data_IF_933372088058
#
_entry.id   IF_933372088058
#
_cell.length_a   1.000
_cell.length_b   1.000
_cell.length_c   1.000
_cell.angle_alpha   90.00
_cell.angle_beta   90.00
_cell.angle_gamma   90.00
#
_symmetry.space_group_name_H-M   'P 1'
#
loop_
_entity.id
_entity.type
_entity.pdbx_description
1 polymer ?
#
# COMPACT_ATOMS: atom_id res chain seq x y z
N UNK A 1 10.95 -13.35 -0.70
CA UNK A 1 9.64 -13.38 -0.14
C UNK A 1 9.15 -11.49 -0.91
N UNK A 2 7.83 -11.78 -0.93
CA UNK A 2 7.59 -9.97 -1.31
C UNK A 2 5.87 -9.75 -0.35
N UNK A 3 6.47 -8.41 0.00
CA UNK A 3 5.86 -7.91 0.67
C UNK A 3 5.32 -6.42 0.39
N UNK A 4 3.73 -6.16 0.50
CA UNK A 4 2.67 -5.66 0.05
C UNK A 4 2.97 -4.39 0.97
N UNK A 5 2.69 -3.48 0.58
CA UNK A 5 2.64 -1.92 1.95
C UNK A 5 1.51 -1.07 0.76
N UNK A 6 0.38 -0.54 2.04
CA UNK A 6 -0.48 0.21 1.26
C UNK A 6 -0.56 1.88 2.60
N UNK A 7 -0.15 2.40 2.05
CA UNK A 7 -0.30 4.21 2.50
C UNK A 7 -0.95 4.89 1.69
N UNK A 8 -2.08 5.65 2.68
CA UNK A 8 -2.89 6.42 1.45
C UNK A 8 -2.61 8.26 1.14
N UNK A 9 -1.96 7.93 3.09
CA UNK A 9 -1.31 9.71 2.69
C UNK A 9 -0.18 9.91 2.74
N UNK A 10 0.38 10.64 2.97
CA UNK A 10 1.99 11.45 3.20
C UNK A 10 2.28 11.17 4.39
N UNK A 11 1.77 11.12 5.59
CA UNK A 11 2.29 10.65 7.13
C UNK A 11 2.26 8.85 6.88
N UNK A 12 1.43 8.27 6.07
CA UNK A 12 1.56 7.26 6.07
C UNK A 12 2.73 6.62 5.32
N UNK A 13 3.16 7.24 4.16
CA UNK A 13 4.14 7.07 2.71
C UNK A 13 5.69 7.26 3.95
N UNK A 14 5.62 8.10 4.84
CA UNK A 14 6.56 8.70 5.83
C UNK A 14 7.33 7.30 6.75
N UNK A 15 6.43 6.62 7.34
CA UNK A 15 6.23 5.60 8.29
C UNK A 15 6.77 4.46 7.44
N UNK A 16 5.85 3.75 6.93
CA UNK A 16 5.74 2.88 5.22
C UNK A 16 7.50 3.06 5.01
N UNK A 17 7.89 3.90 4.66
CA UNK A 17 9.67 4.24 4.42
C UNK A 17 10.10 3.73 5.34
N UNK A 18 10.02 4.26 6.62
CA UNK A 18 11.04 3.78 7.37
C UNK A 18 11.04 2.41 7.35
N UNK A 19 9.40 1.57 7.66
CA UNK A 19 9.69 0.29 8.03
C UNK A 19 10.40 -0.36 6.91
N UNK A 20 10.08 0.43 5.39
CA UNK A 20 10.93 -0.64 4.67
C UNK A 20 12.09 -0.28 4.37
N UNK A 21 12.90 0.42 4.82
CA UNK A 21 14.11 0.78 5.07
C UNK A 21 14.85 -0.21 5.44
N UNK A 22 14.12 -0.64 7.16
CA UNK A 22 14.66 -1.27 8.05
C UNK A 22 14.42 -2.89 7.86
N UNK A 23 13.38 -3.35 6.93
CA UNK A 23 13.20 -4.59 6.20
C UNK A 23 14.23 -4.56 5.33
N UNK A 24 14.86 -3.99 4.47
CA UNK A 24 15.63 -3.68 3.28
C UNK A 24 17.23 -4.01 4.09
N UNK A 25 17.38 -3.28 5.27
CA UNK A 25 18.39 -3.24 5.73
C UNK A 25 18.87 -4.73 6.05
N UNK A 26 18.10 -5.40 6.78
CA UNK A 26 18.00 -6.87 6.95
C UNK A 26 18.30 -7.57 6.02
N UNK A 27 17.27 -7.46 4.97
CA UNK A 27 16.99 -8.43 3.67
C UNK A 27 17.04 -7.73 2.54
N UNK A 28 18.35 -7.12 1.67
CA UNK A 28 17.78 -6.47 0.71
C UNK A 28 17.66 -7.16 -0.83
N UNK A 29 17.21 -8.65 -0.18
CA UNK A 29 16.33 -9.23 -1.65
C UNK A 29 15.18 -8.90 -1.54
N UNK A 30 14.67 -8.65 -0.44
CA UNK A 30 13.14 -8.76 -0.21
C UNK A 30 12.34 -7.91 -0.80
N UNK A 31 11.52 -8.02 -1.58
CA UNK A 31 10.80 -7.39 -2.83
C UNK A 31 9.77 -6.57 -2.04
N UNK A 32 9.70 -5.50 -1.56
CA UNK A 32 8.50 -4.57 -1.01
C UNK A 32 7.82 -3.97 -2.19
N UNK A 33 6.67 -3.96 -2.70
CA UNK A 33 5.98 -2.88 -3.46
C UNK A 33 4.69 -2.94 -2.74
N UNK A 34 3.56 -1.96 -3.61
CA UNK A 34 2.77 -1.36 -3.19
C UNK A 34 2.19 0.00 -3.62
N UNK A 35 0.91 0.34 -3.10
CA UNK A 35 0.84 1.90 -2.67
C UNK A 35 1.29 3.07 -1.74
N UNK A 36 1.79 4.07 -2.13
CA UNK A 36 2.88 5.28 -1.36
C UNK A 36 2.80 5.81 -2.33
N UNK A 37 4.22 7.04 -1.55
CA UNK A 37 4.66 8.21 -2.31
C UNK A 37 6.35 8.23 -2.88
N UNK A 38 6.47 9.34 -2.25
CA UNK A 38 8.08 9.79 -2.55
C UNK A 38 9.12 8.61 -1.44
N UNK A 39 8.67 8.59 -0.24
CA UNK A 39 9.32 8.53 0.35
C UNK A 39 9.46 6.85 0.67
N UNK A 40 8.54 6.26 0.33
CA UNK A 40 8.75 5.16 0.12
C UNK A 40 9.22 4.26 -1.22
N UNK A 41 8.70 5.24 -2.39
CA UNK A 41 9.85 4.76 -3.71
C UNK A 41 11.12 5.25 -3.15
N UNK A 42 11.52 6.00 -2.59
CA UNK A 42 13.06 6.32 -1.86
C UNK A 42 13.95 5.20 -1.03
N UNK A 43 13.06 4.67 -0.23
CA UNK A 43 13.30 3.89 0.51
C UNK A 43 13.29 2.14 0.11
N UNK A 44 13.22 2.32 -1.41
CA UNK A 44 13.66 0.70 -2.14
C UNK A 44 11.96 0.22 -2.75
N UNK A 45 10.80 0.87 -2.18
CA UNK A 45 9.93 -0.08 -2.49
C UNK A 45 9.04 0.28 -3.99
N UNK A 46 9.10 -0.43 -5.14
CA UNK A 46 8.60 -0.39 -6.17
C UNK A 46 6.89 -0.05 -5.97
N UNK A 47 6.63 1.22 -6.33
CA UNK A 47 5.38 1.73 -5.83
C UNK A 47 3.98 1.36 -7.21
N UNK A 48 2.84 0.91 -7.19
CA UNK A 48 2.66 0.11 -8.57
C UNK A 48 1.40 1.28 -7.96
N UNK A 49 0.93 2.01 -7.38
CA UNK A 49 0.21 3.26 -7.34
C UNK A 49 0.74 4.14 -6.54
N UNK A 50 0.83 5.22 -7.01
CA UNK A 50 1.42 6.47 -6.65
C UNK A 50 0.52 7.62 -5.94
N UNK A 51 0.39 7.94 -4.88
CA UNK A 51 -0.59 8.70 -4.23
C UNK A 51 -0.38 10.43 -4.23
N UNK A 52 0.72 10.63 -5.32
CA UNK A 52 1.11 11.65 -5.20
C UNK A 52 0.49 12.77 -6.37
N UNK A 53 -0.13 11.37 -7.50
CA UNK A 53 -1.10 12.34 -8.38
C UNK A 53 -2.32 12.12 -7.84
N UNK A 54 -2.77 11.92 -6.39
CA UNK A 54 -4.17 12.34 -5.89
C UNK A 54 -3.60 14.01 -5.30
N UNK A 55 -2.49 14.18 -4.99
CA UNK A 55 -2.04 15.26 -4.33
C UNK A 55 -2.80 16.85 -5.04
N UNK A 56 -3.14 17.03 -5.95
CA UNK A 56 -4.34 18.13 -6.71
C UNK A 56 -5.56 17.94 -6.26
N UNK A 57 -5.93 16.82 -6.33
CA UNK A 57 -7.09 16.93 -5.73
C UNK A 57 -7.53 16.35 -4.28
N UNK A 58 -5.97 15.77 -3.09
CA UNK A 58 -6.11 15.28 -2.18
C UNK A 58 -7.14 13.80 -1.81
N UNK A 59 -6.51 13.01 -0.82
CA UNK A 59 -6.76 11.64 -0.99
C UNK A 59 -8.37 11.80 -0.28
N UNK A 60 -8.75 12.83 0.19
CA UNK A 60 -10.06 12.69 1.14
C UNK A 60 -11.19 12.86 0.12
N UNK A 61 -10.66 13.94 -1.05
CA UNK A 61 -11.78 14.44 -1.71
C UNK A 61 -11.86 12.53 -3.21
N UNK A 62 -10.85 11.99 -2.73
CA UNK A 62 -11.03 11.02 -3.87
C UNK A 62 -12.20 9.77 -3.03
N UNK A 63 -11.92 9.66 -1.72
CA UNK A 63 -12.76 8.79 -1.21
C UNK A 63 -14.40 9.70 -1.63
N UNK A 64 -14.71 11.07 -1.76
CA UNK A 64 -15.94 11.28 -1.76
C UNK A 64 -16.62 11.10 -3.32
N UNK A 65 -15.39 10.28 -4.40
CA UNK A 65 -15.69 9.76 -5.45
C UNK A 65 -15.76 8.79 -5.32
N UNK A 66 -17.14 7.64 -5.02
CA UNK A 66 -17.41 6.89 -5.22
C UNK A 66 -16.41 5.63 -6.13
N UNK A 67 -17.15 6.21 -7.78
CA UNK A 67 -15.99 5.13 -8.54
C UNK A 67 -14.65 5.51 -9.15
N UNK A 68 -13.99 6.47 -8.14
CA UNK A 68 -12.39 6.45 -7.80
C UNK A 68 -12.00 5.41 -7.10
N UNK A 69 -12.94 5.23 -5.94
CA UNK A 69 -12.54 4.83 -4.50
C UNK A 69 -12.76 3.30 -4.61
N UNK A 70 -13.97 2.87 -5.99
CA UNK A 70 -13.91 1.59 -6.27
C UNK A 70 -13.15 0.81 -6.97
N UNK A 71 -12.79 1.98 -7.91
CA UNK A 71 -11.53 1.35 -8.62
C UNK A 71 -10.00 1.10 -8.46
N UNK A 72 -9.61 2.18 -7.42
CA UNK A 72 -8.59 1.97 -6.68
C UNK A 72 -8.71 0.63 -5.47
N UNK A 73 -9.59 0.21 -5.08
CA UNK A 73 -9.58 -1.09 -4.19
C UNK A 73 -9.52 -2.58 -5.53
N UNK A 74 -10.50 -2.01 -6.74
CA UNK A 74 -10.44 -3.05 -7.26
C UNK A 74 -8.96 -3.60 -8.35
N UNK A 75 -8.12 -2.01 -8.38
CA UNK A 75 -6.63 -2.47 -8.65
C UNK A 75 -6.10 -2.97 -7.49
N UNK A 76 -5.55 -2.43 -6.37
CA UNK A 76 -5.26 -3.51 -5.41
C UNK A 76 -5.84 -4.61 -5.09
N UNK A 77 -6.63 -5.15 -5.29
CA UNK A 77 -7.05 -6.46 -5.47
C UNK A 77 -6.25 -7.15 -6.08
N UNK A 78 -6.36 -6.70 -7.62
CA UNK A 78 -5.94 -7.07 -8.63
C UNK A 78 -4.24 -7.58 -8.56
N UNK A 79 -4.00 -6.59 -8.09
CA UNK A 79 -2.13 -6.45 -7.85
C UNK A 79 -2.06 -7.48 -6.91
N UNK A 80 -3.13 -7.59 -5.78
CA UNK A 80 -2.85 -8.96 -4.99
C UNK A 80 -2.47 -10.08 -5.46
N UNK A 81 -3.31 -10.01 -6.62
CA UNK A 81 -3.86 -11.70 -7.09
C UNK A 81 -2.90 -11.77 -8.13
N UNK A 82 -2.42 -11.12 -8.55
CA UNK A 82 -1.19 -10.82 -9.73
C UNK A 82 -0.07 -11.16 -9.15
N UNK A 83 0.68 -10.36 -7.69
CA UNK A 83 2.19 -10.43 -7.30
C UNK A 83 1.40 -11.42 -6.50
N UNK A 84 0.81 -11.75 -5.73
CA UNK A 84 0.43 -12.88 -4.48
C UNK A 84 2.03 -12.44 -3.70
N UNK A 85 1.42 -11.30 -2.94
CA UNK A 85 2.53 -11.20 -1.86
C UNK A 85 2.24 -12.04 -0.58
N UNK A 86 3.35 -12.13 -0.01
CA UNK A 86 3.39 -13.06 1.40
C UNK A 86 2.49 -12.04 2.90
N UNK A 87 2.89 -11.37 2.45
CA UNK A 87 2.44 -10.50 3.74
C UNK A 87 1.79 -9.02 3.13
N UNK A 88 0.70 -8.37 3.65
CA UNK A 88 0.43 -6.86 3.42
C UNK A 88 0.16 -6.01 4.77
N UNK A 89 1.42 -4.88 4.43
CA UNK A 89 1.13 -4.12 5.71
C UNK A 89 0.15 -2.95 5.39
N UNK A 90 -0.52 -2.85 6.10
CA UNK A 90 -1.84 -1.39 6.09
C UNK A 90 -1.53 -0.54 6.81
N UNK A 91 -0.86 0.81 6.60
CA UNK A 91 -0.27 1.72 6.96
C UNK A 91 -1.10 2.66 7.14
N UNK A 92 -1.99 3.03 8.71
CA UNK A 92 -3.03 4.11 8.55
C UNK A 92 -3.90 3.45 7.65
N UNK A 93 -5.20 4.92 7.50
CA UNK A 93 -6.09 4.86 6.40
C UNK A 93 -7.08 4.23 6.51
N UNK A 94 -8.39 3.65 7.67
CA UNK A 94 -8.57 2.45 8.08
C UNK A 94 -9.72 2.49 6.79
N UNK A 95 -10.35 3.78 6.05
CA UNK A 95 -11.50 3.64 5.19
C UNK A 95 -10.90 2.68 3.97
N UNK A 96 -10.01 2.77 3.49
CA UNK A 96 -9.01 1.91 2.40
C UNK A 96 -8.47 0.68 3.03
N UNK A 97 -7.80 0.71 3.51
CA UNK A 97 -6.97 -0.52 3.62
C UNK A 97 -7.85 -1.41 4.68
N UNK A 98 -9.26 -1.22 5.34
CA UNK A 98 -9.66 -2.76 5.98
C UNK A 98 -10.43 -3.22 4.76
N UNK A 99 -11.04 -2.32 4.02
CA UNK A 99 -11.47 -3.37 2.66
C UNK A 99 -10.43 -4.31 2.03
N UNK A 100 -8.72 -3.64 1.95
CA UNK A 100 -7.81 -4.75 1.31
C UNK A 100 -7.45 -5.42 2.42
N UNK A 101 -7.53 -5.31 3.14
CA UNK A 101 -7.47 -6.45 4.30
C UNK A 101 -8.31 -7.39 4.71
N UNK A 102 -9.64 -6.71 4.06
CA UNK A 102 -10.34 -8.28 3.95
C UNK A 102 -10.25 -8.68 2.67
N UNK A 103 -10.32 -8.23 1.43
CA UNK A 103 -9.94 -9.17 0.81
C UNK A 103 -7.94 -10.13 0.85
N UNK A 104 -7.07 -9.51 1.21
CA UNK A 104 -6.13 -10.19 1.49
C UNK A 104 -6.33 -11.13 2.34
N UNK A 105 -6.91 -11.39 3.70
CA UNK A 105 -7.55 -12.97 4.26
C UNK A 105 -8.21 -13.54 3.24
N UNK A 106 -9.47 -13.26 2.80
CA UNK A 106 -10.07 -13.90 2.03
C UNK A 106 -8.82 -14.91 0.94
N UNK A 107 -7.96 -14.36 0.21
CA UNK A 107 -6.61 -14.94 -0.54
C UNK A 107 -5.70 -15.24 0.53
N UNK A 108 -5.82 -15.33 1.80
CA UNK A 108 -5.21 -16.29 2.36
C UNK A 108 -4.00 -15.38 2.96
N UNK A 109 -3.68 -14.62 2.95
CA UNK A 109 -2.76 -13.29 3.14
C UNK A 109 -2.37 -12.86 4.12
N UNK A 110 -1.58 -13.19 5.23
CA UNK A 110 -1.50 -12.97 6.43
C UNK A 110 -1.70 -11.01 6.37
N UNK A 111 -2.33 -10.35 7.45
CA UNK A 111 -2.19 -8.63 7.40
C UNK A 111 -1.58 -7.73 8.46
N UNK A 112 -1.01 -7.49 8.41
CA UNK A 112 -0.43 -6.45 9.68
C UNK A 112 -1.10 -5.27 9.58
N UNK A 113 -1.58 -4.81 10.40
CA UNK A 113 -2.15 -3.13 10.52
C UNK A 113 -1.20 -2.58 11.46
N UNK A 114 -0.45 -1.42 10.97
CA UNK A 114 0.37 -0.73 11.98
C UNK A 114 -0.17 0.58 12.37
#
# INVERSE_FOLDING_TARGET
MKIMMSAGEASGDMHAAAVAAEIKKENPQIDIFGMGGKNMREAGVRIVYDIEHLGIIGFVEVLKHLPLFFKLIKFLKETMINEKPDVLVCIDYPGLNMKIAHAAKEMGIPVVYY
#
